data_IF_095673917285
#
_entry.id   IF_095673917285
#
_cell.length_a   1.000
_cell.length_b   1.000
_cell.length_c   1.000
_cell.angle_alpha   90.00
_cell.angle_beta   90.00
_cell.angle_gamma   90.00
#
_symmetry.space_group_name_H-M   'P 1'
#
loop_
_entity.id
_entity.type
_entity.pdbx_description
1 polymer ?
#
# COMPACT_ATOMS: atom_id res chain seq x y z
N UNK A 1 10.77 -4.03 -3.75
CA UNK A 1 9.53 -3.14 -3.55
C UNK A 1 9.33 -3.88 -2.05
N UNK A 2 9.95 -5.23 -1.61
CA UNK A 2 10.17 -5.76 -0.57
C UNK A 2 11.40 -4.67 0.29
N UNK A 3 12.13 -4.49 -0.92
CA UNK A 3 13.65 -4.40 -0.16
C UNK A 3 13.46 -2.65 0.03
N UNK A 4 12.59 -1.92 -0.75
CA UNK A 4 12.26 -0.37 -0.33
C UNK A 4 11.74 -0.28 0.80
N UNK A 5 10.89 -1.04 1.35
CA UNK A 5 10.06 -1.13 2.72
C UNK A 5 11.15 -1.34 3.75
N UNK A 6 11.97 -2.36 3.43
CA UNK A 6 13.25 -2.58 4.37
C UNK A 6 14.13 -1.36 4.27
N UNK A 7 14.53 -0.75 3.54
CA UNK A 7 15.12 0.20 3.31
C UNK A 7 14.47 1.53 4.32
N UNK A 8 13.13 1.41 4.59
CA UNK A 8 12.36 2.19 5.19
C UNK A 8 12.21 2.34 6.67
N UNK A 9 12.67 0.75 6.80
CA UNK A 9 12.94 0.43 8.44
C UNK A 9 11.25 -0.42 8.59
N UNK A 10 10.51 -0.83 7.77
CA UNK A 10 9.63 -1.87 7.61
C UNK A 10 10.24 -3.09 7.52
N UNK A 11 10.07 -4.10 8.23
CA UNK A 11 10.14 -5.66 8.56
C UNK A 11 8.58 -6.18 8.15
N UNK A 12 8.78 -5.68 6.80
CA UNK A 12 7.26 -6.53 5.73
C UNK A 12 7.96 -8.02 5.45
N UNK A 13 7.38 -9.47 5.73
CA UNK A 13 7.76 -10.52 4.94
C UNK A 13 6.83 -10.54 3.34
N UNK A 14 7.77 -10.88 2.43
CA UNK A 14 6.65 -11.07 1.38
C UNK A 14 5.26 -11.70 1.18
N UNK A 15 5.09 -12.97 2.64
CA UNK A 15 4.07 -13.68 2.59
C UNK A 15 2.91 -12.66 3.22
N UNK A 16 3.22 -11.38 4.11
CA UNK A 16 2.41 -10.51 4.57
C UNK A 16 2.24 -8.92 3.53
N UNK A 17 3.23 -8.84 2.55
CA UNK A 17 3.17 -7.94 1.66
C UNK A 17 2.06 -8.24 0.17
N UNK A 18 2.37 -9.55 -0.15
CA UNK A 18 1.61 -9.55 -1.23
C UNK A 18 0.18 -9.95 -0.91
N UNK A 19 -0.30 -10.02 0.36
CA UNK A 19 -1.74 -10.86 0.29
C UNK A 19 -2.56 -9.21 0.46
N UNK A 20 -1.62 -8.00 1.12
CA UNK A 20 -1.74 -7.03 1.12
C UNK A 20 -1.93 -6.17 0.01
N UNK A 21 -1.43 -6.32 -0.81
CA UNK A 21 -1.32 -5.68 -2.22
C UNK A 21 -2.80 -6.28 -3.17
N UNK A 22 -2.87 -7.45 -2.97
CA UNK A 22 -3.69 -8.67 -3.37
C UNK A 22 -5.38 -7.90 -2.76
N UNK A 23 -5.38 -8.01 -1.64
CA UNK A 23 -6.36 -6.95 -0.79
C UNK A 23 -6.86 -5.75 -1.36
N UNK A 24 -5.67 -4.53 -1.52
CA UNK A 24 -6.07 -3.54 -2.13
C UNK A 24 -6.04 -3.31 -3.71
N UNK A 25 -5.78 -4.46 -4.38
CA UNK A 25 -6.48 -4.43 -5.69
C UNK A 25 -8.05 -5.31 -5.79
N UNK A 26 -8.38 -6.50 -4.88
CA UNK A 26 -9.78 -6.94 -4.83
C UNK A 26 -10.70 -5.54 -4.48
N UNK A 27 -10.20 -4.71 -3.90
CA UNK A 27 -10.79 -3.78 -3.60
C UNK A 27 -11.43 -2.39 -4.06
N UNK A 28 -10.34 -2.28 -5.54
CA UNK A 28 -10.56 -1.52 -6.51
C UNK A 28 -9.12 -0.56 -6.59
N UNK A 29 -8.93 -0.66 -5.42
CA UNK A 29 -7.55 0.80 -5.18
C UNK A 29 -6.08 0.48 -5.61
N UNK A 30 -6.01 -0.72 -6.01
CA UNK A 30 -5.10 -0.92 -7.30
C UNK A 30 -5.21 -1.31 -8.48
N UNK A 31 -4.65 -1.26 -9.70
CA UNK A 31 -4.55 -2.23 -10.86
C UNK A 31 -3.23 -2.79 -10.50
N UNK A 32 -2.84 -3.87 -11.24
CA UNK A 32 -1.71 -4.65 -11.38
C UNK A 32 -1.75 -5.07 -13.08
N UNK A 33 -0.21 -5.12 -13.93
CA UNK A 33 0.04 -5.32 -14.95
C UNK A 33 1.51 -5.80 -14.69
N UNK A 34 1.80 -6.88 -15.90
CA UNK A 34 3.00 -7.30 -16.16
C UNK A 34 3.85 -6.47 -16.52
N UNK A 35 5.52 -5.71 -16.23
CA UNK A 35 6.30 -4.89 -16.55
C UNK A 35 6.85 -5.91 -17.37
N UNK A 36 7.90 -6.46 -18.65
CA UNK A 36 8.56 -6.67 -19.25
C UNK A 36 9.97 -6.73 -18.52
N UNK A 37 10.86 -7.06 -18.37
CA UNK A 37 12.21 -6.38 -17.69
C UNK A 37 13.31 -7.29 -18.47
N UNK A 38 13.16 -8.39 -19.33
CA UNK A 38 13.75 -9.64 -20.47
C UNK A 38 14.54 -10.70 -20.07
N UNK A 39 14.37 -10.59 -18.06
CA UNK A 39 14.72 -11.53 -17.43
C UNK A 39 13.37 -12.74 -17.16
N UNK A 40 12.56 -11.45 -16.64
CA UNK A 40 11.57 -12.03 -15.65
C UNK A 40 10.46 -11.27 -16.04
N UNK A 41 8.77 -11.25 -16.18
CA UNK A 41 7.75 -10.42 -16.19
C UNK A 41 7.98 -10.65 -14.74
N UNK A 42 7.95 -9.16 -14.19
CA UNK A 42 7.26 -8.59 -12.96
C UNK A 42 6.00 -8.02 -12.83
N UNK A 43 5.08 -8.32 -11.90
CA UNK A 43 3.90 -7.98 -11.28
C UNK A 43 3.83 -6.69 -11.15
N UNK A 44 3.43 -5.80 -11.79
CA UNK A 44 4.20 -3.98 -10.84
C UNK A 44 2.55 -3.75 -10.40
N UNK A 45 2.69 -2.72 -9.07
CA UNK A 45 1.18 -2.54 -8.73
C UNK A 45 0.72 -1.08 -9.53
N UNK A 46 -0.07 0.02 -9.10
CA UNK A 46 -0.55 0.90 -9.94
C UNK A 46 -1.65 1.47 -9.33
N UNK A 47 -1.82 2.93 -8.23
CA UNK A 47 -2.66 3.22 -7.65
C UNK A 47 -3.80 3.59 -8.63
N UNK A 48 -5.11 3.50 -8.79
CA UNK A 48 -6.44 3.64 -9.20
C UNK A 48 -6.95 5.39 -8.73
N UNK A 49 -8.16 5.67 -9.05
CA UNK A 49 -8.82 7.09 -9.10
C UNK A 49 -9.46 6.60 -7.56
N UNK A 50 -9.66 5.52 -7.31
CA UNK A 50 -10.59 5.28 -6.75
C UNK A 50 -9.47 4.56 -5.49
N UNK A 51 -8.72 4.39 -5.38
CA UNK A 51 -7.46 4.08 -4.17
C UNK A 51 -6.88 5.51 -3.64
N UNK A 52 -6.58 6.85 -4.51
CA UNK A 52 -6.22 7.67 -4.55
C UNK A 52 -7.40 8.70 -3.28
N UNK A 53 -8.96 8.48 -3.68
CA UNK A 53 -9.83 9.02 -3.05
C UNK A 53 -9.10 8.18 -1.58
N UNK A 54 -9.62 6.75 -1.60
CA UNK A 54 -9.34 6.19 -0.47
C UNK A 54 -8.46 6.26 0.62
N UNK A 55 -7.18 6.48 -0.09
CA UNK A 55 -6.32 7.02 0.46
C UNK A 55 -6.19 8.34 1.45
N UNK A 56 -6.67 9.22 0.57
CA UNK A 56 -7.21 10.88 1.45
C UNK A 56 -7.89 10.56 2.77
N UNK A 57 -9.11 9.76 2.39
CA UNK A 57 -9.75 9.67 3.95
C UNK A 57 -8.92 8.70 4.83
N UNK A 58 -8.67 7.84 4.53
CA UNK A 58 -7.17 7.26 5.13
C UNK A 58 -6.51 8.05 5.68
N UNK A 59 -5.98 8.64 5.45
CA UNK A 59 -5.27 9.90 6.01
C UNK A 59 -5.69 10.94 6.67
N UNK A 60 -6.98 11.44 6.35
CA UNK A 60 -7.93 11.67 7.60
C UNK A 60 -8.66 11.36 8.93
N UNK A 61 -8.57 9.88 8.71
CA UNK A 61 -8.73 9.20 9.75
C UNK A 61 -7.57 8.86 10.76
N UNK A 62 -6.54 8.68 9.87
CA UNK A 62 -4.99 8.46 11.12
C UNK A 62 -4.78 9.75 12.05
N UNK A 63 -5.26 11.25 11.18
CA UNK A 63 -4.80 12.23 11.97
C UNK A 63 -5.82 12.74 13.04
N UNK A 64 -7.29 12.31 13.22
CA UNK A 64 -7.62 12.63 13.62
C UNK A 64 -7.73 11.02 14.89
N UNK A 65 -7.68 9.67 14.65
CA UNK A 65 -6.92 8.97 15.71
C UNK A 65 -5.59 9.28 16.44
N UNK A 66 -5.06 10.04 15.67
CA UNK A 66 -3.55 10.32 16.32
C UNK A 66 -4.17 11.81 17.65
N UNK A 67 -4.53 12.60 16.81
CA UNK A 67 -5.33 13.99 18.15
C UNK A 67 -5.83 13.34 18.84
N UNK A 68 -6.76 12.64 18.91
CA UNK A 68 -7.41 11.82 20.23
C UNK A 68 -6.67 11.15 21.35
N UNK A 69 -5.49 10.66 20.47
CA UNK A 69 -4.60 9.76 21.58
C UNK A 69 -3.71 11.04 22.29
N UNK A 70 -3.23 11.78 21.91
CA UNK A 70 -2.73 12.95 21.91
C UNK A 70 -3.48 13.94 23.03
N UNK A 71 -4.56 14.25 22.64
CA UNK A 71 -5.03 15.00 23.17
C UNK A 71 -5.72 14.55 24.49
N UNK A 72 -5.94 13.53 24.81
CA UNK A 72 -6.66 12.60 25.90
C UNK A 72 -5.60 12.30 27.09
N UNK A 73 -4.06 12.98 27.14
CA UNK A 73 -3.08 12.75 27.96
C UNK A 73 -2.93 14.10 28.48
#
# INVERSE_FOLDING_TARGET
MVEELRHHGYEISSGTLYPLLHGLEKKGYLTSYYQPTGHRDRRMYEITIEGRQALVEAKIKVTELFGELIEGS
#
